data_IF_759071949943
#
_entry.id   IF_759071949943
#
_cell.length_a   1.000
_cell.length_b   1.000
_cell.length_c   1.000
_cell.angle_alpha   90.00
_cell.angle_beta   90.00
_cell.angle_gamma   90.00
#
_symmetry.space_group_name_H-M   'P 1'
#
loop_
_entity.id
_entity.type
_entity.pdbx_description
1 polymer ?
#
# COMPACT_ATOMS: atom_id res chain seq x y z
N UNK A 1 1.49 20.53 4.01
CA UNK A 1 1.94 20.61 2.41
C UNK A 1 1.50 18.96 2.55
N UNK A 2 0.27 18.50 1.92
CA UNK A 2 -0.27 17.27 1.67
C UNK A 2 0.59 16.62 0.49
N UNK A 3 1.38 15.67 1.42
CA UNK A 3 2.13 14.78 0.32
C UNK A 3 1.24 13.88 -0.07
N UNK A 4 0.71 13.89 -2.00
CA UNK A 4 0.10 13.15 -2.64
C UNK A 4 1.17 11.60 -2.58
N UNK A 5 0.93 11.08 -1.26
CA UNK A 5 1.19 9.36 -2.09
C UNK A 5 0.80 8.92 -3.07
N UNK A 6 1.36 8.26 -4.16
CA UNK A 6 0.40 7.23 -5.18
C UNK A 6 -0.34 6.37 -4.44
N UNK A 7 -1.86 6.47 -4.46
CA UNK A 7 -2.51 5.70 -4.27
C UNK A 7 -2.97 4.81 -5.22
N UNK A 8 -2.92 4.76 -6.28
CA UNK A 8 -3.00 4.17 -7.40
C UNK A 8 -2.28 2.84 -7.62
N UNK A 9 -2.93 1.14 -7.59
CA UNK A 9 -1.67 0.68 -7.98
C UNK A 9 -1.34 0.22 -9.60
N UNK A 10 -0.45 1.39 -9.97
CA UNK A 10 0.47 1.02 -11.23
C UNK A 10 1.70 0.73 -11.24
N UNK A 11 2.33 0.58 -12.37
CA UNK A 11 3.72 0.61 -12.49
C UNK A 11 4.37 1.58 -13.94
N UNK A 12 5.31 1.82 -13.52
CA UNK A 12 5.95 3.42 -15.10
C UNK A 12 7.01 2.75 -14.93
N UNK A 13 8.35 3.34 -15.68
CA UNK A 13 9.45 3.42 -15.86
C UNK A 13 9.99 5.10 -15.60
N UNK A 14 9.21 5.99 -15.83
CA UNK A 14 8.97 7.41 -15.80
C UNK A 14 8.50 7.75 -15.08
N UNK A 15 7.36 7.85 -14.64
CA UNK A 15 6.46 8.13 -14.08
C UNK A 15 6.48 8.51 -12.58
N UNK A 16 6.56 9.69 -11.66
CA UNK A 16 6.64 9.82 -10.48
C UNK A 16 5.06 9.50 -10.03
N UNK A 17 4.05 9.73 -10.34
CA UNK A 17 2.79 9.53 -10.18
C UNK A 17 2.16 7.66 -9.41
N UNK A 18 2.98 6.81 -10.44
CA UNK A 18 2.84 5.73 -10.24
C UNK A 18 3.35 5.32 -9.22
N UNK A 19 2.82 4.15 -8.34
CA UNK A 19 3.16 3.65 -6.79
C UNK A 19 4.52 2.86 -6.82
N UNK A 20 4.54 2.05 -8.21
CA UNK A 20 5.68 1.13 -8.36
C UNK A 20 6.29 1.50 -9.64
N UNK A 21 7.96 2.39 -9.19
CA UNK A 21 8.21 3.00 -10.18
C UNK A 21 9.80 1.95 -10.81
N UNK A 22 10.02 2.04 -11.87
CA UNK A 22 11.63 0.96 -12.57
C UNK A 22 12.22 2.08 -12.87
N UNK A 23 13.24 2.68 -12.78
CA UNK A 23 13.95 3.75 -13.26
C UNK A 23 14.76 2.67 -14.26
N UNK A 24 14.67 3.95 -15.58
CA UNK A 24 15.37 3.48 -16.86
C UNK A 24 17.52 4.36 -15.99
N UNK A 25 17.85 2.93 -16.34
CA UNK A 25 19.61 2.80 -15.77
C UNK A 25 20.25 2.73 -16.77
N UNK A 26 21.49 3.14 -17.58
CA UNK A 26 22.47 2.85 -18.37
C UNK A 26 23.51 1.54 -17.51
N UNK A 27 22.78 1.28 -16.35
CA UNK A 27 23.74 -0.27 -15.56
C UNK A 27 23.06 -0.88 -15.42
N UNK A 28 23.07 -2.23 -15.90
CA UNK A 28 22.47 -3.34 -15.35
C UNK A 28 22.60 -3.50 -13.42
N UNK A 29 23.75 -2.69 -12.87
CA UNK A 29 23.74 -3.31 -11.49
C UNK A 29 22.50 -1.97 -11.07
N UNK A 30 22.62 -0.80 -12.01
CA UNK A 30 21.50 -0.05 -11.38
C UNK A 30 19.95 -0.34 -11.38
N UNK A 31 19.70 -1.65 -12.16
CA UNK A 31 18.31 -1.53 -11.90
C UNK A 31 17.72 -2.23 -10.59
N UNK A 32 16.86 -1.22 -10.50
CA UNK A 32 15.74 -1.56 -9.19
C UNK A 32 14.56 -1.46 -9.36
N UNK A 33 13.50 -1.58 -8.33
CA UNK A 33 12.28 -0.84 -8.01
C UNK A 33 12.01 -0.33 -7.11
N UNK A 34 11.42 1.22 -7.25
CA UNK A 34 10.66 1.74 -6.26
C UNK A 34 9.80 1.94 -5.87
N UNK A 35 9.43 1.09 -4.47
CA UNK A 35 7.75 1.69 -4.45
C UNK A 35 7.55 2.02 -3.30
N UNK A 36 6.62 3.17 -3.88
CA UNK A 36 6.33 4.51 -3.35
C UNK A 36 5.07 4.88 -2.30
N UNK A 37 4.29 3.48 -1.74
CA UNK A 37 3.05 3.72 -1.44
C UNK A 37 3.51 3.41 0.34
N UNK A 38 4.26 3.05 0.81
CA UNK A 38 4.04 2.21 2.16
C UNK A 38 4.30 3.81 2.91
N UNK A 39 3.66 3.98 4.15
CA UNK A 39 3.44 4.76 4.83
C UNK A 39 4.83 5.13 5.52
N UNK A 40 4.94 6.06 6.33
CA UNK A 40 6.44 6.73 6.54
C UNK A 40 6.12 6.25 8.18
N UNK A 41 4.96 6.50 8.96
CA UNK A 41 5.39 5.40 10.13
C UNK A 41 5.17 4.51 10.27
N UNK A 42 5.49 3.42 9.35
CA UNK A 42 5.77 1.91 9.07
C UNK A 42 6.49 1.44 9.35
N UNK A 43 6.82 0.40 10.58
CA UNK A 43 8.00 -0.21 11.03
C UNK A 43 9.12 -0.53 9.71
N UNK A 44 10.23 -0.41 9.49
CA UNK A 44 10.71 -0.80 8.94
C UNK A 44 11.05 -2.23 8.11
N UNK A 45 11.66 -3.33 9.45
CA UNK A 45 11.84 -4.22 9.38
C UNK A 45 10.35 -5.09 9.09
N UNK A 46 9.40 -4.71 9.57
CA UNK A 46 8.17 -5.20 9.01
C UNK A 46 7.77 -4.97 7.64
N UNK A 47 7.67 -3.57 7.18
CA UNK A 47 7.71 -3.31 5.62
C UNK A 47 8.49 -3.79 4.67
N UNK A 48 9.89 -4.03 5.06
CA UNK A 48 10.32 -4.15 4.17
C UNK A 48 10.72 -5.68 3.61
N UNK A 49 10.66 -6.66 4.97
CA UNK A 49 10.13 -8.25 5.25
C UNK A 49 8.82 -8.33 3.77
N UNK A 50 7.48 -8.04 4.12
CA UNK A 50 6.44 -8.39 3.68
C UNK A 50 6.77 -7.52 2.18
N UNK A 51 7.23 -6.18 2.02
CA UNK A 51 7.45 -6.15 0.60
C UNK A 51 8.46 -7.21 -0.50
N UNK A 52 9.21 -7.73 0.04
CA UNK A 52 10.18 -8.61 -0.24
C UNK A 52 9.36 -10.22 -0.33
N UNK A 53 8.74 -10.15 0.29
CA UNK A 53 8.22 -11.65 0.58
C UNK A 53 7.20 -11.64 -0.83
N UNK A 54 6.16 -10.27 -0.97
CA UNK A 54 5.32 -10.10 -1.83
C UNK A 54 5.74 -10.06 -2.84
N UNK A 55 7.09 -9.36 -3.45
CA UNK A 55 8.08 -9.34 -4.74
C UNK A 55 8.53 -10.98 -4.71
N UNK A 56 8.66 -11.82 -4.04
CA UNK A 56 8.91 -13.33 -3.85
C UNK A 56 8.50 -14.29 -4.61
N UNK A 57 7.16 -13.37 -3.64
CA UNK A 57 5.66 -14.63 -4.77
C UNK A 57 5.30 -14.04 -5.87
N UNK A 58 5.18 -12.80 -6.25
CA UNK A 58 5.06 -12.44 -7.64
C UNK A 58 5.87 -13.43 -8.96
N UNK A 59 7.07 -13.30 -7.75
CA UNK A 59 8.39 -14.25 -9.39
C UNK A 59 7.69 -15.44 -9.47
N UNK A 60 7.99 -16.38 -8.24
CA UNK A 60 7.30 -17.81 -8.03
C UNK A 60 6.17 -17.95 -8.67
N UNK A 61 5.00 -17.02 -8.60
CA UNK A 61 3.91 -17.50 -8.99
C UNK A 61 3.25 -16.82 -10.41
N UNK A 62 4.45 -16.48 -11.22
CA UNK A 62 4.41 -15.42 -12.54
C UNK A 62 3.32 -14.73 -12.64
N UNK A 63 2.78 -13.76 -11.33
CA UNK A 63 1.90 -12.67 -11.01
C UNK A 63 2.39 -11.18 -12.58
N UNK A 64 2.06 -11.33 -13.50
CA UNK A 64 1.67 -10.60 -14.49
C UNK A 64 1.13 -9.12 -13.82
N UNK A 65 2.12 -7.82 -13.43
CA UNK A 65 1.28 -6.97 -13.06
C UNK A 65 0.49 -5.98 -14.24
N UNK A 66 -0.17 -6.47 -15.13
CA UNK A 66 -0.70 -5.94 -16.39
C UNK A 66 0.13 -4.83 -16.61
N UNK A 67 -0.06 -3.93 -17.59
CA UNK A 67 0.69 -3.16 -18.43
C UNK A 67 1.01 -1.65 -17.55
N UNK A 68 2.15 -1.05 -18.22
CA UNK A 68 2.94 -0.39 -17.78
C UNK A 68 1.76 1.26 -17.79
N UNK A 69 1.80 2.29 -16.89
CA UNK A 69 1.11 3.28 -16.73
C UNK A 69 2.45 4.51 -17.58
N UNK A 70 2.27 5.11 -18.47
CA UNK A 70 3.41 5.83 -18.67
C UNK A 70 2.34 7.87 -19.08
N UNK A 71 0.96 7.35 -18.93
CA UNK A 71 0.50 9.02 -18.58
C UNK A 71 0.85 9.49 -16.94
N UNK A 72 0.60 10.53 -16.85
CA UNK A 72 0.42 11.20 -15.69
C UNK A 72 -0.88 10.87 -15.21
N UNK A 73 -0.57 9.85 -13.86
CA UNK A 73 -1.86 9.39 -13.28
C UNK A 73 -2.75 10.40 -12.20
N UNK A 74 -2.43 11.82 -11.86
CA UNK A 74 -2.84 12.82 -11.65
C UNK A 74 -3.88 13.45 -12.51
N UNK A 75 -3.49 13.48 -13.65
CA UNK A 75 -4.50 13.68 -14.78
C UNK A 75 -5.35 12.91 -15.43
N UNK A 76 -5.29 11.78 -15.09
CA UNK A 76 -6.34 10.89 -15.82
C UNK A 76 -7.76 11.26 -15.80
N UNK A 77 -8.44 11.25 -16.72
CA UNK A 77 -10.00 10.90 -16.38
C UNK A 77 -10.80 10.48 -15.22
N UNK A 78 -11.87 10.53 -14.87
CA UNK A 78 -12.37 10.04 -13.41
C UNK A 78 -12.90 8.59 -13.64
N UNK A 79 -12.71 8.37 -15.19
CA UNK A 79 -13.88 7.05 -15.86
C UNK A 79 -12.21 6.08 -15.56
N UNK A 80 -10.95 6.61 -16.43
CA UNK A 80 -9.99 5.93 -16.25
C UNK A 80 -9.25 5.75 -15.06
N UNK A 81 -9.23 6.05 -13.99
CA UNK A 81 -8.72 6.08 -12.85
C UNK A 81 -9.93 4.92 -11.81
N UNK A 82 -11.20 4.89 -11.98
CA UNK A 82 -12.13 3.84 -11.98
C UNK A 82 -11.38 2.44 -11.94
N UNK A 83 -11.07 2.58 -13.56
CA UNK A 83 -10.35 1.29 -13.68
C UNK A 83 -8.98 0.80 -13.03
N UNK A 84 -8.42 1.63 -12.68
CA UNK A 84 -6.97 1.17 -11.67
C UNK A 84 -7.09 0.70 -10.26
N UNK A 85 -6.67 -0.43 -10.08
CA UNK A 85 -6.39 -0.56 -8.67
C UNK A 85 -6.32 0.49 -7.48
N UNK A 86 -6.60 0.56 -6.75
CA UNK A 86 -5.92 1.51 -5.37
C UNK A 86 -5.22 0.46 -3.70
N UNK A 87 -4.40 1.17 -3.43
CA UNK A 87 -4.47 0.89 -2.06
C UNK A 87 -5.37 0.99 -1.05
N UNK A 88 -5.52 0.47 -0.23
CA UNK A 88 -6.62 0.34 0.90
C UNK A 88 -6.81 1.60 1.26
N UNK A 89 -8.26 2.04 1.66
CA UNK A 89 -8.57 3.16 1.62
C UNK A 89 -8.83 3.52 3.23
N UNK A 90 -8.56 2.42 4.08
CA UNK A 90 -8.43 2.97 5.79
C UNK A 90 -7.54 1.78 6.54
N UNK A 91 -7.55 2.11 7.64
CA UNK A 91 -5.96 0.98 8.23
C UNK A 91 -7.35 -0.43 8.37
N UNK A 92 -9.03 -0.03 8.75
CA UNK A 92 -9.58 -1.45 8.90
C UNK A 92 -9.56 -2.64 7.41
N UNK A 93 -9.61 -1.43 6.62
CA UNK A 93 -9.55 -2.53 5.05
C UNK A 93 -7.92 -3.03 5.04
N UNK A 94 -7.23 -2.63 5.32
CA UNK A 94 -5.77 -3.24 5.52
C UNK A 94 -5.58 -3.93 6.14
N UNK A 95 -6.33 -4.44 7.68
CA UNK A 95 -6.15 -5.15 8.57
C UNK A 95 -6.40 -6.35 7.66
N UNK A 96 -8.15 -6.34 7.48
CA UNK A 96 -9.01 -7.33 6.94
C UNK A 96 -8.04 -8.09 5.41
N UNK A 97 -7.82 -6.99 5.06
CA UNK A 97 -6.99 -7.70 3.97
C UNK A 97 -5.82 -8.55 4.14
N UNK A 98 -5.05 -8.02 4.97
CA UNK A 98 -3.92 -8.59 5.59
C UNK A 98 -4.80 -10.09 6.55
N UNK A 99 -5.89 -10.26 7.06
CA UNK A 99 -5.99 -11.39 7.61
C UNK A 99 -6.43 -12.86 6.45
N UNK A 100 -7.48 -11.73 5.42
CA UNK A 100 -7.63 -13.06 4.22
C UNK A 100 -6.54 -13.37 3.22
N UNK A 101 -5.29 -12.57 3.14
CA UNK A 101 -4.36 -12.93 2.33
C UNK A 101 -2.92 -12.65 3.08
N UNK A 102 -2.98 -13.35 3.59
CA UNK A 102 -1.27 -13.82 4.74
C UNK A 102 -0.22 -14.59 3.98
N UNK A 103 -0.75 -15.80 3.50
CA UNK A 103 -0.25 -17.01 3.12
C UNK A 103 1.43 -16.67 2.41
N UNK A 104 1.55 -15.37 1.29
CA UNK A 104 2.96 -15.16 0.70
C UNK A 104 3.67 -14.96 2.43
N UNK A 105 3.32 -13.95 3.23
CA UNK A 105 4.11 -13.95 4.58
C UNK A 105 4.43 -14.85 5.03
N UNK A 106 4.14 -16.09 5.50
CA UNK A 106 3.99 -17.13 6.42
C UNK A 106 5.01 -17.89 5.45
N UNK A 107 5.89 -18.03 4.13
CA UNK A 107 6.38 -18.66 3.28
C UNK A 107 7.76 -18.66 4.16
N UNK A 108 8.17 -19.98 4.17
CA UNK A 108 9.72 -20.03 4.66
C UNK A 108 9.73 -19.65 5.99
N UNK A 109 8.66 -19.39 6.73
CA UNK A 109 8.79 -18.58 8.76
C UNK A 109 9.16 -18.07 8.59
N UNK A 110 9.27 -16.74 7.83
CA UNK A 110 9.62 -15.30 7.85
C UNK A 110 8.50 -14.21 8.61
N UNK A 111 7.16 -14.87 8.83
CA UNK A 111 6.59 -14.40 9.65
C UNK A 111 5.67 -15.50 9.82
N UNK A 112 4.69 -15.24 11.16
CA UNK A 112 4.00 -16.52 11.56
C UNK A 112 2.84 -16.09 12.23
N UNK A 113 1.53 -17.16 12.23
CA UNK A 113 0.35 -16.43 12.00
C UNK A 113 -0.10 -15.88 13.45
N UNK A 114 1.05 -16.18 14.24
CA UNK A 114 0.72 -15.46 15.42
C UNK A 114 1.00 -14.24 15.54
N UNK A 115 2.29 -13.92 15.01
CA UNK A 115 2.79 -12.75 14.75
C UNK A 115 1.49 -11.67 13.55
N UNK A 116 1.09 -12.45 12.40
CA UNK A 116 0.55 -11.58 12.31
C UNK A 116 -1.04 -11.01 12.78
N UNK A 117 -1.58 -12.16 13.35
CA UNK A 117 -3.12 -11.96 14.63
C UNK A 117 -2.61 -10.79 15.74
N UNK A 118 -1.31 -11.14 16.15
CA UNK A 118 -1.36 -10.17 17.19
C UNK A 118 -0.91 -8.91 16.84
N UNK A 119 -0.75 -8.79 15.40
CA UNK A 119 -0.84 -7.29 14.55
C UNK A 119 -1.76 -6.63 14.35
N UNK A 120 -2.44 -7.85 13.58
CA UNK A 120 -4.03 -7.47 13.39
C UNK A 120 -4.68 -7.02 14.76
N UNK A 121 -4.33 -7.66 15.75
CA UNK A 121 -5.43 -6.95 16.55
C UNK A 121 -5.45 -5.75 17.55
N UNK A 122 -3.61 -5.59 17.52
CA UNK A 122 -3.25 -4.30 18.21
C UNK A 122 -3.42 -2.87 17.22
N UNK A 123 -4.01 -3.54 15.51
CA UNK A 123 -4.48 -2.65 14.92
C UNK A 123 -5.47 -2.14 14.90
N UNK A 124 -6.48 -3.33 15.07
CA UNK A 124 -8.13 -3.21 15.69
C UNK A 124 -7.99 -2.04 17.07
N UNK A 125 -7.04 -2.06 17.89
CA UNK A 125 -7.28 -0.94 18.91
C UNK A 125 -7.12 0.00 19.09
N UNK A 126 -6.29 0.13 18.02
CA UNK A 126 -6.03 1.36 17.33
C UNK A 126 -7.25 2.12 16.62
N UNK A 127 -7.54 1.19 15.63
CA UNK A 127 -8.66 1.44 14.99
C UNK A 127 -9.71 2.19 15.66
N UNK A 128 -10.69 1.09 16.79
CA UNK A 128 -11.55 1.16 17.44
C UNK A 128 -11.60 2.77 18.60
N UNK A 129 -10.20 2.98 18.97
CA UNK A 129 -9.75 4.38 19.87
C UNK A 129 -9.98 5.28 18.81
N UNK A 130 -9.82 5.68 17.30
CA UNK A 130 -9.93 6.27 16.74
C UNK A 130 -11.20 6.63 16.23
N UNK A 131 -12.00 5.57 16.16
CA UNK A 131 -13.15 5.57 15.41
C UNK A 131 -14.49 5.70 16.49
N UNK A 132 -13.90 6.23 17.93
CA UNK A 132 -14.78 6.50 18.66
C UNK A 132 -13.83 7.79 19.77
N UNK A 133 -13.26 8.31 18.88
CA UNK A 133 -12.73 9.73 19.17
C UNK A 133 -13.56 11.00 18.48
N UNK A 134 -14.36 11.40 18.75
CA UNK A 134 -14.98 12.65 18.41
C UNK A 134 -13.68 13.72 17.75
N UNK A 135 -13.67 13.62 16.38
CA UNK A 135 -13.25 14.75 15.20
C UNK A 135 -13.16 15.97 15.75
N UNK A 136 -12.13 17.09 15.47
CA UNK A 136 -12.52 18.35 15.42
C UNK A 136 -13.51 19.18 14.43
N UNK A 137 -13.46 18.13 13.20
CA UNK A 137 -14.48 18.69 12.05
C UNK A 137 -16.06 18.52 12.53
N UNK A 138 -16.33 17.48 13.59
CA UNK A 138 -17.48 17.05 14.00
C UNK A 138 -18.15 18.25 14.84
N UNK A 139 -17.44 19.03 15.67
CA UNK A 139 -17.44 20.11 16.72
C UNK A 139 -17.88 21.32 15.28
N UNK A 140 -16.77 21.54 14.54
CA UNK A 140 -17.70 22.55 13.33
C UNK A 140 -18.47 22.15 12.27
N UNK A 141 -19.11 20.91 12.26
CA UNK A 141 -20.74 20.49 11.57
C UNK A 141 -21.88 21.05 12.36
N UNK A 142 -21.86 20.05 13.65
CA UNK A 142 -22.34 19.94 14.32
C UNK A 142 -23.01 20.57 15.88
N UNK A 143 -22.33 21.53 15.64
CA UNK A 143 -22.29 22.42 17.43
C UNK A 143 -23.25 23.29 17.00
N UNK A 144 -23.42 23.71 15.78
CA UNK A 144 -24.29 24.87 15.18
C UNK A 144 -25.19 24.69 14.86
N UNK A 145 -25.96 23.59 14.73
CA UNK A 145 -27.58 23.38 14.38
C UNK A 145 -28.82 22.96 15.52
#
# INVERSE_FOLDING_TARGET
MYKRQPVLLAYSARNRSASCRIPITLSKKGARCEIRFPDASGNPYLTFAAMLMAGLDGIKNKIHPGESFDKDLYELPPEEVKAIPTVCGSLREAMESLDKDREFLTQGGVFTDDQIDAYIALKFEEIHKFEHAPHPVEFEMYYSS
#
